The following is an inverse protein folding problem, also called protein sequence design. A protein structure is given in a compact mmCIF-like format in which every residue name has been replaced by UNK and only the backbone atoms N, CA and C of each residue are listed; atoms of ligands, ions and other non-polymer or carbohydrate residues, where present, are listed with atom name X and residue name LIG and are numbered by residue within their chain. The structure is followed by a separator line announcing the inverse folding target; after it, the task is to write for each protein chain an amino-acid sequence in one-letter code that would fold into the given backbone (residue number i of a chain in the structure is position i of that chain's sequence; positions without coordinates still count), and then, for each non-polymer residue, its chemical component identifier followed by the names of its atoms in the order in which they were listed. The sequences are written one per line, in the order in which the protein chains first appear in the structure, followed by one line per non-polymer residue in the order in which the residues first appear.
data_IF_588834357093
#
_entry.id   IF_588834357093
#
_cell.length_a   1.000
_cell.length_b   1.000
_cell.length_c   1.000
_cell.angle_alpha   90.00
_cell.angle_beta   90.00
_cell.angle_gamma   90.00
#
_symmetry.space_group_name_H-M   'P 1'
#
loop_
_entity.id
_entity.type
_entity.pdbx_description
1 polymer ?
#
# COMPACT_ATOMS: atom_id res chain seq x y z
N UNK A 1 -24.90 10.63 43.42
CA UNK A 1 -23.40 10.66 43.16
C UNK A 1 -22.82 9.05 42.96
N UNK A 2 -23.51 8.02 43.38
CA UNK A 2 -22.68 6.42 43.35
C UNK A 2 -23.07 5.76 42.32
N UNK A 3 -24.44 5.99 41.65
CA UNK A 3 -24.77 5.45 40.61
C UNK A 3 -23.92 5.55 39.35
N UNK A 4 -23.31 6.62 38.85
CA UNK A 4 -22.55 6.74 37.27
C UNK A 4 -21.01 6.14 37.64
N UNK A 5 -20.47 5.54 38.31
CA UNK A 5 -19.39 4.97 38.52
C UNK A 5 -19.33 3.86 38.33
N UNK A 6 -20.22 3.15 38.13
CA UNK A 6 -20.47 1.63 37.90
C UNK A 6 -20.28 1.59 36.17
N UNK A 7 -21.43 2.31 35.11
CA UNK A 7 -21.15 1.88 33.73
C UNK A 7 -19.76 2.46 33.30
N UNK A 8 -19.30 3.63 33.96
CA UNK A 8 -17.89 4.40 33.85
C UNK A 8 -16.92 3.35 33.64
N UNK A 9 -16.78 2.52 34.83
CA UNK A 9 -15.48 1.29 35.48
C UNK A 9 -16.16 0.06 34.09
N UNK A 10 -17.35 -0.20 33.90
CA UNK A 10 -17.47 -1.35 32.97
C UNK A 10 -17.01 -0.79 31.76
N UNK A 11 -17.04 0.29 31.02
CA UNK A 11 -16.55 1.09 29.85
C UNK A 11 -14.93 0.93 30.22
N UNK A 12 -14.68 1.45 31.01
CA UNK A 12 -13.03 1.57 30.95
C UNK A 12 -12.70 -0.03 31.03
N UNK A 13 -12.73 -0.82 31.46
CA UNK A 13 -12.39 -2.35 31.72
C UNK A 13 -12.67 -2.89 30.45
N UNK A 14 -13.96 -2.67 30.02
CA UNK A 14 -13.93 -3.43 28.16
C UNK A 14 -13.22 -2.73 27.52
N UNK A 15 -12.77 -1.34 27.24
CA UNK A 15 -11.75 -0.78 26.35
C UNK A 15 -10.33 -1.37 26.56
N UNK A 16 -10.26 -1.38 27.79
CA UNK A 16 -8.83 -2.16 28.18
C UNK A 16 -8.70 -3.67 28.11
N UNK A 17 -9.74 -4.53 27.66
CA UNK A 17 -9.78 -5.85 27.05
C UNK A 17 -9.97 -5.78 25.86
N UNK A 18 -10.08 -4.85 25.03
CA UNK A 18 -10.04 -4.67 23.59
C UNK A 18 -8.71 -4.41 23.18
N UNK A 19 -8.18 -3.28 23.95
CA UNK A 19 -6.81 -2.60 23.72
C UNK A 19 -6.02 -4.10 23.71
N UNK A 20 -6.02 -5.05 24.18
CA UNK A 20 -5.01 -6.62 23.96
C UNK A 20 -5.34 -7.18 22.91
N UNK A 21 -6.08 -7.50 21.73
CA UNK A 21 -5.96 -7.75 20.86
C UNK A 21 -4.54 -7.51 19.66
N UNK A 22 -3.52 -8.85 20.43
CA UNK A 22 -2.08 -8.30 19.23
C UNK A 22 -2.80 -8.49 18.01
N UNK A 23 -2.82 -7.60 17.43
CA UNK A 23 -2.65 -7.23 16.01
C UNK A 23 -1.25 -8.03 15.56
N UNK A 24 -1.22 -9.08 15.23
CA UNK A 24 -0.12 -9.80 14.30
C UNK A 24 0.21 -8.49 13.04
N UNK A 25 1.34 -8.43 13.23
CA UNK A 25 2.02 -7.19 12.51
C UNK A 25 1.73 -8.46 10.77
N UNK A 26 0.97 -8.00 10.31
CA UNK A 26 1.10 -9.15 8.75
C UNK A 26 2.03 -8.42 8.20
N UNK A 27 3.10 -9.39 8.13
CA UNK A 27 4.89 -8.79 7.48
C UNK A 27 4.28 -8.77 5.96
N UNK A 28 4.42 -7.27 5.39
CA UNK A 28 4.26 -6.82 4.28
C UNK A 28 5.07 -8.10 3.23
N UNK A 29 4.67 -8.88 1.93
CA UNK A 29 5.37 -9.98 1.73
C UNK A 29 5.67 -8.85 0.19
N UNK A 30 7.03 -8.56 -0.37
CA UNK A 30 7.26 -8.78 -1.89
C UNK A 30 7.78 -9.89 -2.47
N UNK A 31 7.02 -9.39 -3.59
CA UNK A 31 7.53 -10.45 -4.23
C UNK A 31 8.00 -9.93 -5.97
N UNK A 32 9.13 -10.91 -6.21
CA UNK A 32 10.09 -10.32 -7.81
C UNK A 32 10.02 -11.80 -8.40
N UNK A 33 9.12 -11.41 -9.56
CA UNK A 33 8.93 -12.34 -10.46
C UNK A 33 10.17 -12.19 -11.88
N UNK A 34 10.84 -11.01 -11.49
CA UNK A 34 12.06 -11.56 -12.49
C UNK A 34 11.69 -10.48 -13.64
N UNK A 35 12.36 -10.17 -14.52
CA UNK A 35 12.55 -9.89 -16.22
C UNK A 35 12.70 -10.39 -17.23
N UNK A 36 11.83 -10.10 -18.27
CA UNK A 36 12.00 -10.68 -19.54
C UNK A 36 12.23 -9.84 -20.22
N UNK A 37 13.41 -10.32 -21.04
CA UNK A 37 13.91 -9.19 -22.41
C UNK A 37 13.34 -10.22 -23.48
N UNK A 38 13.18 -9.06 -24.74
CA UNK A 38 12.97 -9.57 -25.95
C UNK A 38 13.99 -9.70 -26.78
N UNK A 39 13.98 -10.53 -28.02
CA UNK A 39 15.81 -10.57 -28.68
C UNK A 39 17.15 -10.07 -28.24
N UNK A 40 17.07 -10.98 -27.45
CA UNK A 40 18.68 -10.97 -26.71
C UNK A 40 19.03 -12.62 -26.61
N UNK A 41 20.57 -12.13 -26.35
CA UNK A 41 20.72 -13.68 -25.70
C UNK A 41 20.44 -14.15 -24.11
N UNK A 42 20.30 -15.49 -23.61
CA UNK A 42 19.68 -15.55 -22.24
C UNK A 42 20.59 -14.65 -21.21
N UNK A 43 21.97 -14.87 -21.20
CA UNK A 43 22.99 -14.39 -20.46
C UNK A 43 22.48 -13.10 -20.07
N UNK A 44 22.14 -11.67 -20.90
CA UNK A 44 21.84 -10.43 -21.29
C UNK A 44 20.17 -10.62 -20.07
N UNK A 45 19.49 -11.11 -20.53
CA UNK A 45 18.11 -11.81 -19.70
C UNK A 45 18.59 -12.21 -17.84
N UNK A 46 19.64 -12.82 -17.88
CA UNK A 46 19.68 -13.23 -16.00
C UNK A 46 20.43 -12.22 -15.76
N UNK A 47 21.23 -11.46 -16.61
CA UNK A 47 22.50 -10.13 -15.63
C UNK A 47 21.54 -9.32 -15.65
N UNK A 48 20.51 -8.60 -16.64
CA UNK A 48 19.43 -7.84 -16.13
C UNK A 48 18.43 -7.69 -15.14
N UNK A 49 18.23 -9.17 -14.94
CA UNK A 49 17.15 -9.43 -13.65
C UNK A 49 18.27 -9.63 -12.26
N UNK A 50 19.48 -9.99 -12.16
CA UNK A 50 20.54 -9.68 -11.42
C UNK A 50 20.40 -8.15 -11.21
N UNK A 51 20.61 -7.71 -11.80
CA UNK A 51 21.00 -6.11 -11.91
C UNK A 51 19.17 -5.49 -11.06
N UNK A 52 18.19 -5.54 -11.64
CA UNK A 52 17.02 -5.33 -11.18
C UNK A 52 17.34 -5.76 -9.68
N UNK A 53 17.30 -6.77 -9.71
CA UNK A 53 16.94 -7.88 -8.28
C UNK A 53 17.77 -6.67 -7.14
N UNK A 54 18.60 -5.64 -7.53
CA UNK A 54 19.58 -4.65 -6.71
C UNK A 54 18.48 -3.85 -6.05
N UNK A 55 17.32 -3.18 -6.74
CA UNK A 55 16.44 -2.58 -6.13
C UNK A 55 15.81 -2.63 -4.97
N UNK A 56 15.98 -3.98 -4.47
CA UNK A 56 15.36 -4.43 -3.04
C UNK A 56 16.29 -4.35 -2.04
N UNK A 57 17.58 -4.32 -2.33
CA UNK A 57 18.56 -3.91 -1.45
C UNK A 57 18.24 -2.82 -0.16
N UNK A 58 18.37 -3.79 0.68
CA UNK A 58 17.78 -2.48 2.34
C UNK A 58 16.17 -3.36 2.17
N UNK A 59 15.74 -3.69 1.60
CA UNK A 59 13.97 -4.37 2.28
C UNK A 59 14.64 -5.84 3.40
N UNK A 60 13.54 -5.29 4.09
CA UNK A 60 14.03 -6.41 5.23
C UNK A 60 13.67 -7.97 4.42
N UNK A 61 14.91 -9.08 4.69
CA UNK A 61 14.60 -9.99 3.94
C UNK A 61 13.36 -10.88 4.34
N UNK A 62 13.19 -10.53 5.36
CA UNK A 62 11.64 -11.95 6.04
C UNK A 62 10.35 -10.96 4.68
N UNK A 63 10.91 -10.48 4.33
CA UNK A 63 9.37 -9.38 3.57
C UNK A 63 10.01 -9.69 2.39
N UNK A 64 10.96 -9.97 2.16
CA UNK A 64 11.56 -10.25 0.38
C UNK A 64 11.46 -11.75 -0.05
N UNK A 65 10.62 -11.61 -0.95
CA UNK A 65 10.91 -12.73 -1.59
C UNK A 65 11.34 -13.06 -3.26
N UNK A 66 13.12 -13.51 -2.98
CA UNK A 66 13.69 -13.44 -4.36
C UNK A 66 13.10 -13.97 -5.62
N UNK A 67 13.94 -14.12 -6.94
CA UNK A 67 13.42 -14.57 -8.43
C UNK A 67 13.02 -16.35 -7.68
N UNK A 68 13.73 -16.62 -7.38
CA UNK A 68 14.52 -18.19 -7.20
C UNK A 68 12.79 -18.64 -5.96
N UNK A 69 12.76 -18.41 -5.30
CA UNK A 69 11.61 -18.64 -3.81
C UNK A 69 10.40 -18.24 -4.90
N UNK A 70 10.47 -17.07 -5.84
CA UNK A 70 9.01 -17.10 -6.22
C UNK A 70 8.38 -18.27 -7.60
N UNK A 71 9.93 -18.68 -7.93
CA UNK A 71 9.92 -19.76 -9.45
C UNK A 71 9.06 -21.02 -8.15
N UNK A 72 9.85 -21.00 -7.04
CA UNK A 72 9.82 -22.18 -6.85
C UNK A 72 7.98 -22.41 -6.64
N UNK A 73 7.48 -21.42 -6.01
CA UNK A 73 6.02 -21.22 -5.39
C UNK A 73 4.90 -21.02 -6.65
N UNK A 74 5.45 -20.18 -7.73
CA UNK A 74 4.65 -20.12 -8.96
C UNK A 74 5.39 -19.63 -10.08
N UNK A 75 5.91 -20.85 -10.89
CA UNK A 75 6.29 -20.40 -12.16
C UNK A 75 5.47 -20.60 -13.15
N UNK A 76 4.39 -21.60 -13.08
CA UNK A 76 3.43 -21.27 -14.06
C UNK A 76 2.92 -20.02 -14.05
N UNK A 77 2.78 -19.19 -13.07
CA UNK A 77 2.32 -17.84 -13.03
C UNK A 77 2.63 -16.70 -13.66
N UNK A 78 4.16 -17.21 -13.24
CA UNK A 78 4.72 -16.28 -13.59
C UNK A 78 5.25 -16.55 -15.33
N UNK A 79 4.98 -17.82 -15.97
CA UNK A 79 5.10 -17.64 -17.93
C UNK A 79 3.67 -17.75 -17.91
N UNK A 80 2.81 -17.53 -17.36
CA UNK A 80 1.71 -16.69 -17.87
C UNK A 80 1.81 -15.40 -17.33
N UNK A 81 2.08 -14.71 -16.76
CA UNK A 81 2.10 -13.32 -17.00
C UNK A 81 3.09 -12.70 -17.45
N UNK A 82 4.32 -13.50 -18.06
CA UNK A 82 5.03 -12.39 -19.27
C UNK A 82 4.70 -12.71 -20.60
N UNK A 83 3.95 -14.14 -20.56
CA UNK A 83 3.08 -13.90 -21.91
C UNK A 83 2.17 -12.89 -22.10
N UNK A 84 1.23 -12.71 -21.23
CA UNK A 84 0.29 -11.41 -20.90
C UNK A 84 0.57 -10.56 -19.79
N UNK A 85 0.96 -9.59 -19.78
CA UNK A 85 1.20 -8.47 -18.73
C UNK A 85 -0.41 -8.06 -18.48
N UNK A 86 -1.19 -8.56 -17.37
CA UNK A 86 -2.70 -7.85 -16.80
C UNK A 86 -2.30 -8.12 -15.50
N UNK A 87 -3.70 -7.77 -14.91
CA UNK A 87 -3.53 -7.59 -13.32
C UNK A 87 -4.63 -8.58 -12.91
N UNK A 88 -5.21 -9.69 -13.74
CA UNK A 88 -5.37 -10.85 -13.23
C UNK A 88 -3.96 -11.95 -13.31
N UNK A 89 -2.82 -11.87 -13.66
CA UNK A 89 -2.19 -12.44 -14.15
C UNK A 89 -1.18 -12.05 -12.95
N UNK A 90 -0.77 -10.96 -12.55
CA UNK A 90 -0.17 -10.55 -11.23
C UNK A 90 -0.50 -10.60 -10.30
N UNK A 91 -2.29 -11.18 -9.90
CA UNK A 91 -2.87 -11.50 -9.08
C UNK A 91 -2.54 -12.61 -8.50
N UNK A 92 -2.71 -13.62 -9.32
CA UNK A 92 -2.10 -15.35 -9.70
C UNK A 92 -0.72 -15.25 -9.07
N UNK A 93 0.56 -14.89 -9.32
CA UNK A 93 1.24 -14.72 -8.59
C UNK A 93 1.43 -14.11 -7.62
N UNK A 94 0.50 -13.12 -7.08
CA UNK A 94 0.71 -12.51 -5.74
C UNK A 94 0.11 -13.62 -5.03
N UNK A 95 -1.55 -14.36 -4.84
CA UNK A 95 -1.55 -15.31 -4.44
C UNK A 95 -0.83 -16.58 -4.48
N UNK A 96 -0.16 -17.06 -4.85
CA UNK A 96 0.85 -18.64 -4.84
C UNK A 96 2.21 -17.80 -4.18
N UNK A 97 2.71 -16.68 -4.04
CA UNK A 97 3.66 -16.19 -3.39
C UNK A 97 3.51 -15.76 -2.45
N UNK A 98 1.66 -15.19 -1.86
CA UNK A 98 1.34 -15.12 -0.83
C UNK A 98 1.97 -13.50 -0.46
N UNK A 99 1.92 -12.44 -1.64
CA UNK A 99 3.12 -11.54 -1.50
C UNK A 99 1.69 -9.96 -1.69
N UNK A 100 1.91 -9.22 -1.04
CA UNK A 100 1.23 -7.98 -0.98
C UNK A 100 1.77 -7.49 -2.66
N UNK A 101 2.95 -7.38 -2.80
CA UNK A 101 3.56 -6.46 -3.70
C UNK A 101 4.13 -7.51 -4.55
N UNK A 102 3.90 -7.18 -5.96
CA UNK A 102 4.79 -8.19 -6.85
C UNK A 102 5.46 -7.74 -7.89
N UNK A 103 6.62 -7.77 -8.29
CA UNK A 103 7.73 -6.94 -9.12
C UNK A 103 7.75 -7.59 -10.31
N UNK A 104 7.49 -6.89 -11.48
CA UNK A 104 8.29 -7.75 -12.82
C UNK A 104 8.51 -6.51 -14.02
N UNK A 105 9.47 -7.32 -14.79
CA UNK A 105 9.66 -6.12 -15.91
C UNK A 105 9.86 -7.16 -17.16
N UNK A 106 8.93 -6.50 -18.27
CA UNK A 106 9.08 -6.82 -19.51
C UNK A 106 9.85 -5.57 -20.67
N UNK A 107 10.34 -6.51 -20.91
CA UNK A 107 11.58 -5.32 -22.10
C UNK A 107 11.78 -6.31 -23.31
N UNK A 108 12.31 -4.40 -24.48
CA UNK A 108 12.80 -6.03 -26.34
C UNK A 108 14.17 -4.90 -26.23
N UNK A 109 14.43 -5.32 -26.59
CA UNK A 109 15.75 -4.93 -27.40
C UNK A 109 15.86 -4.15 -28.33
N UNK A 110 15.47 -2.59 -28.62
CA UNK A 110 15.75 -1.97 -29.82
C UNK A 110 16.90 -1.22 -30.36
N UNK A 111 17.94 -1.94 -30.04
CA UNK A 111 19.51 -1.40 -30.22
C UNK A 111 19.15 -1.02 -32.14
N UNK A 112 19.67 0.15 -32.56
CA UNK A 112 19.79 0.24 -34.20
C UNK A 112 21.20 -0.64 -34.42
N UNK A 113 21.83 -0.60 -33.65
CA UNK A 113 23.59 -1.54 -34.13
C UNK A 113 23.31 -2.57 -33.05
N UNK A 114 24.08 -3.38 -33.79
CA UNK A 114 24.95 -4.95 -32.85
C UNK A 114 26.08 -4.07 -31.51
N UNK A 115 26.15 -3.22 -31.58
CA UNK A 115 27.89 -2.78 -30.68
C UNK A 115 27.05 -2.43 -29.33
N UNK A 116 25.62 -2.03 -29.24
CA UNK A 116 25.36 -1.61 -27.48
C UNK A 116 23.97 -1.72 -27.58
N UNK A 117 23.14 -2.74 -26.28
CA UNK A 117 22.09 -2.94 -26.26
C UNK A 117 21.10 -1.64 -26.04
N UNK A 118 20.12 -1.40 -26.74
CA UNK A 118 18.76 -0.44 -25.85
C UNK A 118 17.94 -1.25 -25.52
N UNK A 119 17.75 -1.09 -24.36
CA UNK A 119 16.24 -1.53 -24.18
C UNK A 119 15.48 -0.85 -24.09
N UNK A 120 14.17 -1.31 -24.41
CA UNK A 120 12.84 -1.05 -24.57
C UNK A 120 11.52 -1.29 -23.37
N UNK A 121 11.07 -1.11 -22.41
CA UNK A 121 9.95 -1.30 -21.85
C UNK A 121 9.44 -0.69 -20.33
N UNK A 122 8.88 -2.06 -19.61
CA UNK A 122 8.01 -1.44 -19.01
C UNK A 122 8.32 -2.52 -17.14
N UNK A 123 8.88 -1.39 -15.95
CA UNK A 123 8.98 -2.35 -14.72
C UNK A 123 7.87 -2.31 -14.22
N UNK A 124 6.92 -3.20 -13.63
CA UNK A 124 5.64 -2.83 -12.94
C UNK A 124 5.76 -3.22 -11.10
N UNK A 125 5.02 -2.54 -10.66
CA UNK A 125 4.66 -2.96 -8.94
C UNK A 125 3.04 -3.01 -9.55
N UNK A 126 2.85 -4.39 -8.81
CA UNK A 126 1.12 -4.42 -8.51
C UNK A 126 1.01 -4.60 -7.02
N UNK A 127 -0.35 -3.89 -7.15
CA UNK A 127 -0.53 -4.28 -5.90
C UNK A 127 -1.94 -4.75 -5.55
N UNK A 128 -1.59 -6.01 -4.73
CA UNK A 128 -3.02 -7.37 -4.90
C UNK A 128 -3.84 -6.97 -3.78
N UNK A 129 -4.28 -5.92 -2.75
CA UNK A 129 -4.91 -5.86 -1.75
C UNK A 129 -5.78 -4.04 -2.58
N UNK A 130 -5.26 -3.49 -3.53
CA UNK A 130 -5.88 -2.57 -4.81
C UNK A 130 -6.50 -2.88 -5.56
N UNK A 131 -5.69 -4.10 -5.84
CA UNK A 131 -5.78 -4.52 -7.17
C UNK A 131 -5.08 -3.37 -8.75
N UNK A 132 -4.03 -3.24 -8.28
CA UNK A 132 -4.17 -2.01 -8.67
C UNK A 132 -2.35 -1.88 -9.68
N UNK A 133 -2.17 -1.69 -10.74
CA UNK A 133 -0.74 -1.58 -11.07
C UNK A 133 -0.02 -0.20 -11.02
N UNK A 134 1.54 -0.23 -10.76
CA UNK A 134 2.21 0.86 -11.38
C UNK A 134 3.32 0.49 -12.06
N UNK A 135 3.09 1.12 -13.48
CA UNK A 135 4.54 0.70 -14.27
C UNK A 135 5.02 1.96 -14.47
N UNK A 136 6.19 2.16 -14.57
CA UNK A 136 7.50 2.86 -14.76
C UNK A 136 8.07 2.44 -16.58
N UNK A 137 8.23 3.56 -17.15
CA UNK A 137 9.00 3.27 -18.75
C UNK A 137 10.21 3.39 -18.57
N UNK A 138 10.84 2.40 -19.46
CA UNK A 138 12.29 2.76 -19.45
C UNK A 138 12.58 3.12 -20.69
N UNK A 139 13.83 3.54 -21.27
CA UNK A 139 14.25 3.48 -22.56
C UNK A 139 15.69 3.84 -22.09
N UNK A 140 16.42 2.66 -21.63
CA UNK A 140 18.09 2.62 -21.99
C UNK A 140 18.88 1.96 -22.41
N UNK A 141 19.90 2.52 -22.61
CA UNK A 141 21.54 1.60 -22.82
C UNK A 141 21.20 0.45 -21.88
N UNK A 142 21.64 -0.64 -22.05
CA UNK A 142 21.83 -1.73 -21.23
C UNK A 142 23.26 -1.31 -20.21
N UNK A 143 24.07 -0.95 -20.35
CA UNK A 143 25.28 -0.42 -19.64
C UNK A 143 24.50 0.52 -18.58
N UNK A 144 23.64 1.49 -19.01
CA UNK A 144 23.10 2.37 -17.74
C UNK A 144 21.59 1.94 -17.12
N UNK A 145 21.55 0.64 -17.05
CA UNK A 145 20.48 -0.26 -16.54
C UNK A 145 20.92 -0.12 -15.56
N UNK A 146 22.35 -0.10 -14.45
CA UNK A 146 22.31 -0.11 -13.08
C UNK A 146 21.48 1.69 -12.23
N UNK A 147 22.03 2.62 -13.33
CA UNK A 147 21.26 3.76 -12.47
C UNK A 147 19.57 3.89 -12.89
N UNK A 148 19.54 2.99 -13.47
CA UNK A 148 18.22 3.36 -13.86
C UNK A 148 17.40 2.33 -12.53
N UNK A 149 18.05 1.19 -12.37
CA UNK A 149 17.58 0.55 -11.36
C UNK A 149 17.37 1.53 -9.74
N UNK A 150 18.09 1.98 -9.25
CA UNK A 150 18.42 3.43 -8.71
C UNK A 150 17.09 4.03 -8.49
N UNK A 151 16.74 4.70 -9.74
CA UNK A 151 15.45 5.75 -9.79
C UNK A 151 14.12 4.80 -9.53
N UNK A 152 13.94 3.36 -10.54
CA UNK A 152 13.06 2.60 -10.10
C UNK A 152 12.84 2.38 -8.37
N UNK A 153 13.85 1.74 -7.98
CA UNK A 153 14.26 1.31 -6.57
C UNK A 153 13.30 2.73 -5.92
N UNK A 154 13.57 4.27 -6.12
CA UNK A 154 13.12 5.22 -5.17
C UNK A 154 11.72 5.54 -5.56
N UNK A 155 11.22 5.27 -6.87
CA UNK A 155 9.59 5.47 -7.35
C UNK A 155 8.89 4.51 -6.86
N UNK A 156 9.30 3.09 -6.85
CA UNK A 156 8.66 1.76 -6.50
C UNK A 156 8.70 1.55 -5.96
N UNK A 157 10.23 1.23 -5.34
CA UNK A 157 10.58 0.13 -3.89
C UNK A 157 10.26 0.97 -2.75
N UNK A 158 10.92 2.31 -2.48
CA UNK A 158 10.99 3.39 -1.00
C UNK A 158 9.70 3.57 -1.01
N UNK A 159 8.30 4.14 -1.84
CA UNK A 159 7.06 4.29 -1.39
C UNK A 159 6.29 3.28 -1.27
N UNK A 160 6.85 2.06 -0.50
CA UNK A 160 6.26 0.63 0.33
C UNK A 160 6.38 1.11 1.54
N UNK A 161 5.04 1.31 2.26
CA UNK A 161 4.99 1.42 4.05
C UNK A 161 6.16 0.06 4.05
N UNK A 162 6.79 0.56 4.88
CA UNK A 162 7.53 -0.81 5.81
C UNK A 162 6.47 -1.94 6.69
N UNK A 163 5.56 -0.72 7.02
CA UNK A 163 4.30 -1.91 7.80
C UNK A 163 3.00 -1.14 7.07
N UNK A 164 2.43 -2.30 6.75
CA UNK A 164 0.87 -2.22 6.30
C UNK A 164 0.20 -2.10 7.76
N UNK A 165 0.09 -1.10 9.02
CA UNK A 165 -0.56 -1.40 9.92
C UNK A 165 -1.66 -1.24 9.47
N UNK A 166 -2.84 -2.36 9.37
CA UNK A 166 -4.52 -1.60 9.23
C UNK A 166 -4.64 -1.48 10.51
N UNK A 167 -4.04 -1.34 11.59
CA UNK A 167 -4.59 -0.68 13.34
C UNK A 167 -4.11 0.85 13.03
N UNK A 168 -3.41 1.28 11.86
CA UNK A 168 -3.43 3.04 12.18
C UNK A 168 -4.86 3.40 11.90
N UNK A 169 -5.65 3.10 10.47
CA UNK A 169 -6.67 3.56 10.68
C UNK A 169 -7.90 3.36 11.59
N UNK A 170 -7.98 2.17 12.42
CA UNK A 170 -8.69 2.17 13.99
C UNK A 170 -8.06 2.38 14.92
N UNK A 171 -7.19 2.98 15.30
CA UNK A 171 -6.38 3.12 16.37
C UNK A 171 -6.96 4.76 16.33
N UNK A 172 -6.34 5.73 14.79
CA UNK A 172 -7.13 7.32 14.41
C UNK A 172 -8.76 6.70 14.77
N UNK A 173 -9.26 6.51 13.92
CA UNK A 173 -10.76 6.34 14.52
C UNK A 173 -11.36 6.29 15.71
N UNK A 174 -10.52 5.11 17.11
CA UNK A 174 -10.98 5.30 18.05
C UNK A 174 -10.74 6.31 18.67
N UNK A 175 -9.18 7.19 18.44
CA UNK A 175 -8.82 8.38 19.03
C UNK A 175 -9.54 9.42 18.38
N UNK A 176 -10.33 9.39 17.55
CA UNK A 176 -11.31 10.49 17.14
C UNK A 176 -12.47 10.12 17.64
N UNK A 177 -13.34 9.04 17.49
CA UNK A 177 -14.21 8.52 18.40
C UNK A 177 -14.29 8.58 20.03
N UNK A 178 -13.40 8.41 20.73
CA UNK A 178 -12.85 9.05 21.87
C UNK A 178 -13.22 10.49 22.38
N UNK A 179 -12.32 11.10 21.51
CA UNK A 179 -12.34 12.58 21.21
C UNK A 179 -14.17 13.32 21.40
N UNK A 180 -14.70 12.76 20.64
CA UNK A 180 -16.12 12.96 20.24
C UNK A 180 -16.89 12.88 21.56
N UNK A 181 -16.78 11.30 22.08
CA UNK A 181 -17.06 11.08 23.26
C UNK A 181 -17.31 11.81 24.27
N UNK A 182 -15.60 12.46 24.47
CA UNK A 182 -15.19 13.20 25.91
C UNK A 182 -15.63 14.44 25.38
N UNK A 183 -15.69 14.83 24.11
CA UNK A 183 -16.64 16.78 23.49
C UNK A 183 -17.49 16.50 24.07
N UNK A 184 -18.43 15.33 23.92
CA UNK A 184 -19.91 15.15 24.43
C UNK A 184 -20.31 15.51 25.60
N UNK A 185 -19.67 14.38 26.49
CA UNK A 185 -19.70 14.92 27.73
C UNK A 185 -19.21 15.80 28.70
N UNK A 186 -18.06 16.28 28.15
CA UNK A 186 -18.22 17.90 28.37
C UNK A 186 -19.33 19.14 27.94
N UNK A 187 -20.10 18.83 27.15
CA UNK A 187 -20.86 19.59 27.07
C UNK A 187 -22.21 19.36 27.37
N UNK A 188 -22.03 18.33 27.66
CA UNK A 188 -23.22 17.55 28.62
C UNK A 188 -22.92 18.03 30.29
N UNK A 189 -21.82 17.98 30.87
CA UNK A 189 -21.47 18.46 31.69
C UNK A 189 -21.27 20.59 31.95
N UNK A 190 -21.11 20.91 30.88
CA UNK A 190 -21.63 22.79 30.83
C UNK A 190 -22.50 23.19 30.51
N UNK A 191 -23.77 22.30 30.70
CA UNK A 191 -25.20 22.73 30.83
C UNK A 191 -25.34 23.51 29.44
N UNK A 192 -24.35 23.41 27.97
CA UNK A 192 -24.41 23.40 26.88
C UNK A 192 -25.60 22.36 26.21
N UNK A 193 -26.91 23.25 25.92
CA UNK A 193 -27.75 22.04 24.96
C UNK A 193 -27.22 22.26 23.38
N UNK A 194 -26.73 21.31 22.82
CA UNK A 194 -26.45 21.05 21.56
C UNK A 194 -27.62 21.17 20.52
N UNK A 195 -28.59 20.83 21.02
CA UNK A 195 -30.26 21.23 20.58
C UNK A 195 -30.54 22.47 20.60
N UNK A 196 -30.11 23.80 20.31
CA UNK A 196 -30.69 25.38 20.44
C UNK A 196 -32.05 24.50 19.73
N UNK A 197 -32.75 24.90 21.35
CA UNK A 197 -34.44 25.36 21.11
C UNK A 197 -34.47 26.84 19.97
N UNK A 198 -34.82 27.33 19.05
CA UNK A 198 -35.03 28.45 18.33
C UNK A 198 -36.38 28.96 18.93
N UNK A 199 -36.08 29.70 19.96
CA UNK A 199 -37.26 30.50 20.38
C UNK A 199 -37.10 31.53 19.43
N UNK A 200 -37.07 31.70 18.02
CA UNK A 200 -37.56 33.17 17.31
C UNK A 200 -38.70 33.74 17.85
N UNK A 201 -38.45 34.73 19.00
CA UNK A 201 -39.18 36.13 19.44
C UNK A 201 -39.03 36.95 18.26
N UNK A 202 -39.98 36.98 17.15
CA UNK A 202 -40.03 37.53 15.84
C UNK A 202 -41.27 38.66 16.56
N UNK A 203 -40.71 40.08 17.55
CA UNK A 203 -41.23 41.20 17.89
C UNK A 203 -41.70 41.60 16.57
N UNK A 204 -42.67 42.01 15.71
CA UNK A 204 -43.24 42.84 14.35
C UNK A 204 -43.40 44.60 15.73
N UNK A 205 -42.67 45.10 15.17
CA UNK A 205 -43.63 46.31 15.67
C UNK A 205 -45.13 46.52 14.79
N UNK A 206 -46.04 46.99 15.95
CA UNK A 206 -46.82 47.38 15.46
C UNK A 206 -47.43 48.79 14.61
N UNK A 207 -47.56 48.99 13.64
CA UNK A 207 -48.30 49.97 13.31
C UNK A 207 -48.92 50.77 14.08
N UNK A 208 -48.46 52.57 13.80
CA UNK A 208 -48.82 53.54 15.00
C UNK A 208 -49.75 54.14 13.59
N UNK A 209 -51.22 53.81 13.50
CA UNK A 209 -51.66 55.23 12.63
C UNK A 209 -51.90 56.61 13.22
N UNK A 210 -51.94 57.72 12.74
CA UNK A 210 -52.14 58.53 12.57
C UNK A 210 -52.15 58.94 11.13
#
# INVERSE_FOLDING_TARGET
MKILIKPLVVILVSTLLFGQIKTSQTTVKIAYAGVQIENVDPWVEEELSKKMQTIFEGVNPEQFLPLNKVQDLAQSEINELFSAISDSNFQKVADKAGAKYVFAGKFKNVSPDERRIMVQGEFYRYNAEVKSKFRYEVLKYYERMGDEATIIKKQLVDSIPATANPATFRQVGLLFGLILVMGLFFMSLSGTSVWGEGGGDTGLPTPTEN
#
